data_IF_488258062908
#
_entry.id   IF_488258062908
#
_cell.length_a   1.000
_cell.length_b   1.000
_cell.length_c   1.000
_cell.angle_alpha   90.00
_cell.angle_beta   90.00
_cell.angle_gamma   90.00
#
_symmetry.space_group_name_H-M   'P 1'
#
loop_
_entity.id
_entity.type
_entity.pdbx_description
1 polymer ?
#
# COMPACT_ATOMS: atom_id res chain seq x y z
N UNK A 1 -8.42 -2.39 17.88
CA UNK A 1 -9.87 -3.38 17.09
C UNK A 1 -11.17 -3.03 17.15
N UNK A 2 -11.19 -3.00 18.63
CA UNK A 2 -12.60 -2.98 19.14
C UNK A 2 -13.37 -1.76 17.76
N UNK A 3 -12.89 -0.39 17.92
CA UNK A 3 -13.94 0.61 16.99
C UNK A 3 -13.96 0.17 15.89
N UNK A 4 -12.69 -0.82 14.79
CA UNK A 4 -12.30 -0.86 13.83
C UNK A 4 -13.73 -2.12 13.59
N UNK A 5 -13.79 -2.75 14.33
CA UNK A 5 -15.36 -3.84 14.07
C UNK A 5 -17.04 -3.16 14.30
N UNK A 6 -16.70 -2.94 15.51
CA UNK A 6 -18.29 -1.94 15.47
C UNK A 6 -18.41 -0.76 14.02
N UNK A 7 -17.50 -0.29 13.84
CA UNK A 7 -17.76 0.29 12.68
C UNK A 7 -17.65 -0.47 11.31
N UNK A 8 -16.89 -1.48 11.00
CA UNK A 8 -17.44 -2.56 10.42
C UNK A 8 -18.55 -3.10 10.18
N UNK A 9 -18.86 -3.68 11.15
CA UNK A 9 -20.32 -4.33 11.13
C UNK A 9 -21.65 -3.23 11.19
N UNK A 10 -21.41 -2.28 11.72
CA UNK A 10 -22.55 -1.14 11.84
C UNK A 10 -22.69 -0.09 10.75
N UNK A 11 -21.85 0.07 9.82
CA UNK A 11 -21.35 1.00 8.61
C UNK A 11 -20.72 0.04 7.77
N UNK A 12 -20.16 -0.08 7.58
CA UNK A 12 -18.98 -1.17 6.62
C UNK A 12 -20.19 -1.96 5.62
N UNK A 13 -20.46 -2.92 6.53
CA UNK A 13 -21.03 -4.14 5.98
C UNK A 13 -22.23 -3.92 5.07
N UNK A 14 -23.20 -2.65 6.26
CA UNK A 14 -24.51 -1.91 5.74
C UNK A 14 -24.15 -1.36 4.04
N UNK A 15 -23.57 -0.42 3.67
CA UNK A 15 -23.19 -0.10 2.86
C UNK A 15 -22.54 -0.79 1.30
N UNK A 16 -21.82 -1.55 2.06
CA UNK A 16 -20.96 -2.30 0.89
C UNK A 16 -21.81 -3.17 0.43
N UNK A 17 -22.95 -3.94 1.18
CA UNK A 17 -24.04 -4.58 0.51
C UNK A 17 -24.82 -3.89 -0.19
N UNK A 18 -25.24 -2.62 0.21
CA UNK A 18 -26.03 -1.73 -0.73
C UNK A 18 -25.65 -1.61 -1.79
N UNK A 19 -24.31 -1.05 -2.24
CA UNK A 19 -23.79 -0.93 -3.19
C UNK A 19 -23.68 -2.30 -4.06
N UNK A 20 -23.32 -3.54 -3.40
CA UNK A 20 -23.49 -4.58 -4.28
C UNK A 20 -24.89 -4.89 -5.06
N UNK A 21 -25.98 -5.13 -3.81
CA UNK A 21 -27.09 -4.76 -4.13
C UNK A 21 -27.45 -4.03 -5.53
N UNK A 22 -27.21 -2.43 -5.44
CA UNK A 22 -27.30 -1.63 -6.30
C UNK A 22 -27.14 -2.15 -7.85
N UNK A 23 -25.85 -2.06 -7.60
CA UNK A 23 -24.91 -3.07 -9.10
C UNK A 23 -25.49 -3.65 -9.77
N UNK A 24 -25.83 -4.82 -8.59
CA UNK A 24 -26.32 -6.17 -9.46
C UNK A 24 -27.73 -5.98 -10.01
N UNK A 25 -28.58 -5.57 -9.30
CA UNK A 25 -30.39 -5.00 -9.54
C UNK A 25 -30.24 -4.03 -10.95
N UNK A 26 -29.70 -3.06 -10.66
CA UNK A 26 -29.41 -1.87 -11.82
C UNK A 26 -28.57 -2.82 -13.09
N UNK A 27 -27.77 -3.52 -13.57
CA UNK A 27 -26.86 -4.13 -14.06
C UNK A 27 -26.42 -3.01 -15.21
N UNK A 28 -25.95 -2.14 -14.20
CA UNK A 28 -25.25 -0.50 -14.95
C UNK A 28 -24.23 -0.64 -14.84
N UNK A 29 -23.17 0.71 -15.13
CA UNK A 29 -22.00 0.75 -14.35
C UNK A 29 -22.35 1.96 -13.41
N UNK A 30 -21.00 2.58 -12.75
CA UNK A 30 -21.33 3.22 -11.75
C UNK A 30 -22.38 4.54 -12.03
N UNK A 31 -21.58 5.51 -13.00
CA UNK A 31 -22.43 6.26 -13.39
C UNK A 31 -23.81 6.54 -13.67
N UNK A 32 -24.28 5.27 -14.66
CA UNK A 32 -25.82 5.03 -14.78
C UNK A 32 -26.10 4.76 -13.82
N UNK A 33 -26.43 4.02 -12.90
CA UNK A 33 -26.75 3.12 -11.89
C UNK A 33 -27.75 4.41 -11.22
N UNK A 34 -27.17 6.12 -11.12
CA UNK A 34 -27.85 6.93 -10.50
C UNK A 34 -28.98 7.75 -11.58
N UNK A 35 -29.15 7.08 -12.95
CA UNK A 35 -30.11 7.49 -13.44
C UNK A 35 -31.67 7.83 -12.72
N UNK A 36 -31.72 6.85 -12.01
CA UNK A 36 -33.06 6.82 -10.74
C UNK A 36 -33.38 8.19 -10.62
N UNK A 37 -32.69 9.64 -10.09
CA UNK A 37 -32.39 10.72 -9.75
C UNK A 37 -31.25 11.39 -10.62
N UNK A 38 -31.78 12.62 -11.40
CA UNK A 38 -30.97 13.53 -12.45
C UNK A 38 -29.74 13.80 -11.05
N UNK A 39 -30.08 14.64 -10.23
CA UNK A 39 -29.28 15.43 -9.16
C UNK A 39 -28.15 14.45 -8.59
N UNK A 40 -28.40 12.84 -8.37
CA UNK A 40 -27.60 12.03 -7.70
C UNK A 40 -26.38 11.75 -9.31
N UNK A 41 -26.48 12.22 -10.24
CA UNK A 41 -25.45 11.65 -11.34
C UNK A 41 -23.89 11.94 -11.07
N UNK A 42 -24.26 13.27 -10.55
CA UNK A 42 -22.96 13.88 -9.95
C UNK A 42 -22.19 12.54 -9.06
N UNK A 43 -22.54 12.01 -7.99
CA UNK A 43 -21.64 11.00 -7.56
C UNK A 43 -21.09 10.55 -7.97
N UNK A 44 -21.99 9.20 -9.02
CA UNK A 44 -21.01 8.61 -10.23
C UNK A 44 -19.76 9.21 -10.89
N UNK A 45 -19.48 10.30 -11.37
CA UNK A 45 -18.82 10.87 -11.64
C UNK A 45 -17.85 11.14 -10.88
N UNK A 46 -18.30 11.49 -9.75
CA UNK A 46 -17.05 11.69 -8.68
C UNK A 46 -16.70 10.18 -8.01
N UNK A 47 -17.32 9.09 -8.14
CA UNK A 47 -16.72 8.09 -7.81
C UNK A 47 -15.80 7.57 -9.16
N UNK A 48 -16.45 7.73 -10.48
CA UNK A 48 -15.29 7.92 -11.82
C UNK A 48 -13.75 8.40 -11.31
N UNK A 49 -13.70 9.54 -11.23
CA UNK A 49 -12.79 10.21 -11.10
C UNK A 49 -11.80 9.80 -9.70
N UNK A 50 -12.29 9.60 -9.04
CA UNK A 50 -11.67 9.10 -7.22
C UNK A 50 -10.81 7.64 -7.82
N UNK A 51 -11.34 6.39 -8.45
CA UNK A 51 -10.98 5.64 -8.72
C UNK A 51 -9.61 5.90 -9.86
N UNK A 52 -9.86 6.59 -10.63
CA UNK A 52 -8.57 7.32 -11.67
C UNK A 52 -7.42 7.55 -10.91
N UNK A 53 -7.76 8.47 -9.55
CA UNK A 53 -6.84 9.05 -9.26
C UNK A 53 -6.20 7.27 -8.08
N UNK A 54 -6.67 6.81 -7.96
CA UNK A 54 -6.29 5.28 -7.02
C UNK A 54 -5.24 4.72 -7.81
N UNK A 55 -6.35 4.64 -8.98
CA UNK A 55 -5.15 3.59 -10.00
C UNK A 55 -3.96 4.33 -10.82
N UNK A 56 -3.73 5.34 -10.89
CA UNK A 56 -2.78 6.25 -10.85
C UNK A 56 -1.67 6.40 -9.90
N UNK A 57 -1.95 6.39 -8.54
CA UNK A 57 -1.48 6.37 -7.59
C UNK A 57 -1.27 4.92 -6.86
N UNK A 58 -1.83 4.02 -6.73
CA UNK A 58 -0.84 2.29 -6.75
C UNK A 58 -0.58 1.83 -7.61
N UNK A 59 -0.56 2.06 -8.93
CA UNK A 59 0.36 1.74 -10.21
C UNK A 59 1.74 2.04 -9.73
N UNK A 60 2.11 3.16 -9.34
CA UNK A 60 3.21 3.81 -8.83
C UNK A 60 3.96 2.95 -7.45
N UNK A 61 2.81 2.64 -6.64
CA UNK A 61 3.00 1.80 -5.85
C UNK A 61 3.92 0.41 -5.58
N UNK A 62 3.00 -0.34 -7.15
CA UNK A 62 3.38 -1.71 -7.33
C UNK A 62 4.69 -1.52 -8.37
N UNK A 63 4.81 -0.16 -9.04
CA UNK A 63 6.05 -0.05 -9.43
C UNK A 63 7.37 0.27 -8.93
N UNK A 64 7.22 0.89 -7.65
CA UNK A 64 8.91 0.69 -6.29
C UNK A 64 8.72 -0.58 -6.06
N UNK A 65 7.64 -1.19 -6.02
CA UNK A 65 7.71 -3.01 -4.93
C UNK A 65 8.18 -4.07 -6.63
N UNK A 66 8.13 -3.40 -7.13
CA UNK A 66 8.46 -4.21 -8.60
C UNK A 66 10.50 -4.22 -8.73
N UNK A 67 10.64 -2.38 -8.41
CA UNK A 67 12.29 -2.27 -8.29
C UNK A 67 12.50 -2.91 -7.33
N UNK A 68 12.00 -2.93 -6.21
CA UNK A 68 12.67 -4.03 -4.74
C UNK A 68 12.75 -5.28 -5.15
N UNK A 69 11.68 -5.94 -5.85
CA UNK A 69 11.73 -7.21 -6.46
C UNK A 69 12.95 -7.22 -7.30
N UNK A 70 13.26 -6.83 -8.09
CA UNK A 70 13.98 -7.15 -9.25
C UNK A 70 15.70 -6.63 -8.44
N UNK A 71 15.88 -5.93 -7.22
CA UNK A 71 16.89 -5.61 -6.54
C UNK A 71 17.58 -6.51 -5.77
N UNK A 72 16.15 -7.76 -5.25
CA UNK A 72 16.45 -8.89 -4.25
C UNK A 72 17.69 -10.00 -4.67
N UNK A 73 17.42 -9.86 -6.39
CA UNK A 73 17.88 -10.54 -6.74
C UNK A 73 19.63 -11.10 -6.97
N UNK A 74 19.74 -9.48 -6.53
CA UNK A 74 21.45 -9.44 -6.42
C UNK A 74 22.10 -9.79 -4.86
N UNK A 75 23.24 -10.00 -5.31
CA UNK A 75 24.23 -10.29 -3.81
C UNK A 75 25.27 -9.79 -4.17
N UNK A 76 25.90 -8.64 -3.04
CA UNK A 76 24.82 -8.71 -1.93
C UNK A 76 23.67 -7.90 -1.97
N UNK A 77 22.96 -7.71 -0.87
CA UNK A 77 21.45 -6.96 -1.41
C UNK A 77 22.00 -5.39 -1.14
N UNK A 78 21.36 -4.64 -1.99
CA UNK A 78 22.14 -3.25 -2.15
C UNK A 78 21.32 -2.07 -0.39
N UNK A 79 20.42 -3.16 -0.05
CA UNK A 79 20.20 -2.12 1.12
C UNK A 79 20.32 -2.89 3.03
N UNK A 80 21.60 -4.07 2.43
CA UNK A 80 22.37 -4.57 3.88
C UNK A 80 23.23 -3.60 4.09
N UNK A 81 24.06 -3.27 3.11
CA UNK A 81 25.41 -2.45 3.84
C UNK A 81 25.15 -0.96 3.54
N UNK A 82 25.26 0.12 4.40
CA UNK A 82 25.76 1.58 3.96
C UNK A 82 26.74 1.44 2.79
N UNK A 83 26.32 2.33 1.55
CA UNK A 83 27.51 2.99 0.49
C UNK A 83 27.89 4.12 1.11
N UNK A 84 29.17 4.60 0.14
CA UNK A 84 30.37 5.42 0.21
C UNK A 84 29.68 6.31 0.02
N UNK A 85 28.57 6.74 -0.66
CA UNK A 85 27.83 7.95 -1.10
C UNK A 85 26.97 8.87 -0.47
N UNK A 86 26.82 7.94 0.53
CA UNK A 86 25.94 8.42 2.31
C UNK A 86 26.64 8.34 3.27
N UNK A 87 27.75 9.27 2.88
CA UNK A 87 29.01 9.49 4.07
C UNK A 87 28.37 11.18 4.56
N UNK A 88 27.58 11.54 4.25
CA UNK A 88 26.41 12.59 4.90
C UNK A 88 25.83 12.15 5.93
N UNK A 89 25.39 10.93 6.36
CA UNK A 89 24.82 10.58 7.30
C UNK A 89 25.31 9.66 8.16
N UNK A 90 24.98 9.59 9.44
CA UNK A 90 25.14 8.33 10.69
C UNK A 90 24.48 7.09 9.72
N UNK A 91 24.83 6.73 8.72
CA UNK A 91 24.42 5.08 8.53
C UNK A 91 24.49 3.79 9.11
N UNK A 92 23.32 3.38 9.74
CA UNK A 92 23.67 1.78 10.38
C UNK A 92 22.81 0.58 9.37
N UNK A 93 24.22 -0.13 9.23
CA UNK A 93 24.22 -1.20 8.65
C UNK A 93 23.47 -2.03 8.85
N UNK A 94 22.53 -2.96 8.54
CA UNK A 94 21.16 -3.62 8.66
C UNK A 94 22.13 -5.36 8.72
N UNK A 95 23.39 -5.58 8.23
CA UNK A 95 23.49 -6.59 8.75
C UNK A 95 24.80 -6.92 9.76
N UNK A 96 24.62 -5.94 10.29
CA UNK A 96 26.50 -5.95 10.91
C UNK A 96 25.91 -5.86 12.71
N UNK A 97 26.54 -7.84 12.68
CA UNK A 97 26.85 -8.16 13.97
C UNK A 97 28.37 -7.58 14.47
N UNK A 98 28.19 -6.35 14.74
CA UNK A 98 29.58 -5.52 14.94
C UNK A 98 29.22 -4.45 15.73
N UNK A 99 30.87 -3.78 16.65
CA UNK A 99 30.82 -2.94 17.65
C UNK A 99 29.66 -1.86 16.76
N UNK A 100 28.98 -1.16 17.74
CA UNK A 100 28.36 0.20 17.34
C UNK A 100 29.10 1.03 16.42
N UNK A 101 28.94 1.58 15.66
CA UNK A 101 29.34 2.46 14.73
C UNK A 101 29.57 4.01 16.04
N UNK A 102 30.39 4.80 15.68
CA UNK A 102 30.82 6.29 16.65
C UNK A 102 30.48 7.31 15.81
N UNK A 103 28.81 7.44 16.26
CA UNK A 103 28.28 8.21 15.57
C UNK A 103 28.88 10.12 16.05
N UNK A 104 28.51 11.25 14.99
CA UNK A 104 28.37 12.21 15.48
C UNK A 104 26.93 12.94 15.73
N UNK A 105 26.75 13.53 17.21
CA UNK A 105 25.90 13.58 17.99
C UNK A 105 24.66 14.75 17.37
N UNK A 106 25.34 15.29 16.07
CA UNK A 106 25.25 16.34 15.08
C UNK A 106 24.15 16.03 14.29
N UNK A 107 23.86 14.98 13.69
CA UNK A 107 23.48 14.13 12.00
C UNK A 107 22.60 13.38 12.72
N UNK A 108 21.63 13.37 12.29
CA UNK A 108 20.22 12.24 12.03
C UNK A 108 20.88 10.75 12.30
N UNK A 109 20.66 9.49 12.70
CA UNK A 109 20.95 8.51 12.55
C UNK A 109 19.93 7.96 11.42
N UNK A 110 20.11 7.39 10.43
CA UNK A 110 19.33 6.86 9.48
C UNK A 110 20.15 5.09 9.34
N UNK A 111 18.64 4.18 8.55
CA UNK A 111 19.11 2.73 8.20
C UNK A 111 19.48 2.81 7.15
N UNK A 112 20.59 2.14 6.66
CA UNK A 112 20.84 1.85 5.29
C UNK A 112 19.88 1.44 4.24
N UNK A 113 18.72 0.93 4.82
CA UNK A 113 17.38 0.06 4.08
C UNK A 113 16.39 1.86 3.82
N UNK A 114 16.59 2.73 4.61
CA UNK A 114 15.83 3.87 4.56
C UNK A 114 16.68 4.57 3.86
N UNK A 115 17.88 4.92 4.01
CA UNK A 115 18.70 5.46 3.13
C UNK A 115 18.66 5.11 1.28
N UNK A 116 18.44 4.06 1.10
CA UNK A 116 18.33 3.04 0.19
C UNK A 116 16.78 3.69 -0.72
N UNK A 117 15.71 3.27 0.01
CA UNK A 117 14.55 4.19 -0.35
C UNK A 117 14.55 5.78 -0.40
N UNK A 118 14.81 6.63 0.38
CA UNK A 118 14.99 7.69 0.16
C UNK A 118 15.47 8.11 -0.68
N UNK A 119 17.07 7.98 -0.89
CA UNK A 119 17.96 8.10 -2.05
C UNK A 119 17.91 7.82 -3.28
N UNK A 120 17.69 6.41 -3.28
CA UNK A 120 17.98 5.49 -4.91
C UNK A 120 16.54 4.44 -5.41
N UNK A 121 15.18 4.89 -4.38
CA UNK A 121 14.44 4.83 -5.19
C UNK A 121 13.23 6.34 -5.41
N UNK A 122 13.20 6.48 -4.10
CA UNK A 122 12.08 8.00 -4.16
C UNK A 122 13.00 9.14 -4.74
N UNK A 123 14.30 9.21 -4.75
CA UNK A 123 15.25 10.40 -5.20
C UNK A 123 14.80 11.50 -4.65
N UNK A 124 14.52 11.59 -3.38
CA UNK A 124 14.44 12.94 -2.14
C UNK A 124 15.44 13.93 -2.64
N UNK A 125 16.55 13.34 -2.81
CA UNK A 125 17.74 14.37 -3.55
C UNK A 125 17.79 15.24 -4.36
N UNK A 126 16.34 14.64 -4.98
CA UNK A 126 16.40 15.83 -6.37
C UNK A 126 15.42 16.57 -6.33
N UNK A 127 14.99 17.09 -5.15
CA UNK A 127 13.97 18.02 -5.01
C UNK A 127 15.18 19.24 -4.12
N UNK A 128 15.55 19.60 -5.13
CA UNK A 128 16.66 21.27 -4.97
C UNK A 128 15.42 21.88 -5.30
N UNK A 129 15.35 23.02 -4.39
CA UNK A 129 14.35 24.14 -4.52
C UNK A 129 13.16 23.84 -5.00
N UNK A 130 12.07 23.03 -4.75
CA UNK A 130 10.49 23.32 -5.08
C UNK A 130 10.61 22.48 -6.49
N UNK A 131 11.40 22.18 -7.43
CA UNK A 131 11.49 21.90 -8.70
C UNK A 131 11.06 20.40 -8.78
N UNK A 132 10.27 19.72 -9.83
CA UNK A 132 10.19 18.74 -9.80
C UNK A 132 11.40 18.09 -10.55
N UNK A 133 12.52 17.06 -10.19
CA UNK A 133 13.25 16.90 -10.49
C UNK A 133 13.34 16.12 -11.74
N UNK A 134 14.24 15.12 -12.38
CA UNK A 134 13.93 14.24 -13.81
C UNK A 134 13.24 12.89 -13.10
N UNK A 135 12.79 12.64 -14.17
CA UNK A 135 11.84 11.16 -13.15
C UNK A 135 13.27 10.17 -13.25
N UNK A 136 13.37 8.80 -12.31
CA UNK A 136 14.37 8.53 -12.45
C UNK A 136 13.63 7.52 -13.25
N UNK A 137 14.48 6.94 -14.29
CA UNK A 137 14.00 6.00 -16.02
C UNK A 137 14.27 4.38 -15.26
N UNK A 138 14.77 4.47 -14.26
CA UNK A 138 14.44 2.39 -13.61
C UNK A 138 13.29 2.26 -13.93
N UNK A 139 12.83 3.48 -12.77
CA UNK A 139 10.95 3.37 -11.83
C UNK A 139 10.44 3.90 -12.86
N UNK A 140 10.44 4.45 -13.78
CA UNK A 140 9.77 4.63 -15.14
C UNK A 140 9.67 2.98 -16.00
N UNK A 141 10.36 2.64 -16.57
CA UNK A 141 10.51 1.55 -16.78
C UNK A 141 9.91 0.57 -16.14
N UNK A 142 9.55 0.83 -14.74
CA UNK A 142 8.70 -0.22 -13.50
C UNK A 142 7.11 0.10 -13.98
N UNK A 143 6.98 1.15 -13.82
CA UNK A 143 5.62 1.84 -14.14
C UNK A 143 5.60 1.52 -15.74
N UNK A 144 5.91 1.82 -16.52
CA UNK A 144 5.50 1.48 -17.98
C UNK A 144 5.02 -0.25 -17.75
N UNK A 145 5.73 -0.97 -17.24
CA UNK A 145 5.43 -2.49 -17.27
C UNK A 145 4.58 -2.69 -16.95
N UNK A 146 4.00 -2.00 -15.89
CA UNK A 146 2.85 -1.98 -14.58
C UNK A 146 1.38 -1.66 -15.78
N UNK A 147 0.94 -0.49 -16.69
CA UNK A 147 0.71 -0.28 -17.44
C UNK A 147 0.29 -1.00 -18.48
N UNK A 148 1.34 -1.44 -18.81
CA UNK A 148 1.32 -2.70 -20.25
C UNK A 148 0.57 -3.65 -19.66
N UNK A 149 1.34 -4.30 -18.76
CA UNK A 149 0.38 -5.42 -17.69
C UNK A 149 -1.03 -5.41 -17.53
N UNK A 150 -1.09 -4.45 -16.69
CA UNK A 150 -3.03 -4.21 -16.78
C UNK A 150 -3.34 -4.16 -18.05
N UNK A 151 -2.72 -3.35 -19.17
CA UNK A 151 -3.62 -3.37 -19.98
C UNK A 151 -3.91 -4.67 -20.59
N UNK A 152 -2.75 -5.36 -20.89
CA UNK A 152 -2.81 -7.03 -21.22
C UNK A 152 -4.03 -7.86 -20.53
N UNK A 153 -3.99 -7.67 -18.69
CA UNK A 153 -5.17 -8.36 -17.93
C UNK A 153 -6.41 -7.79 -18.23
N UNK A 154 -6.81 -6.57 -19.04
CA UNK A 154 -7.96 -6.19 -19.18
C UNK A 154 -8.37 -6.56 -20.51
N UNK A 155 -7.65 -6.54 -21.17
CA UNK A 155 -7.96 -7.36 -22.85
C UNK A 155 -8.74 -8.70 -22.86
N UNK A 156 -9.02 -9.12 -22.38
CA UNK A 156 -9.54 -10.56 -21.94
C UNK A 156 -10.81 -10.27 -21.32
N UNK A 157 -11.17 -9.07 -20.68
CA UNK A 157 -12.38 -9.01 -19.97
C UNK A 157 -12.22 -9.66 -18.86
N UNK A 158 -13.64 -9.52 -18.61
CA UNK A 158 -13.98 -9.47 -16.72
C UNK A 158 -13.06 -11.59 -16.58
N UNK A 159 -13.99 -12.75 -17.73
CA UNK A 159 -13.60 -13.92 -17.98
C UNK A 159 -11.86 -14.08 -17.60
N UNK A 160 -11.22 -13.24 -18.33
CA UNK A 160 -9.83 -13.56 -18.36
C UNK A 160 -9.21 -12.85 -17.02
N UNK A 161 -9.77 -11.80 -16.72
CA UNK A 161 -9.24 -11.05 -15.55
C UNK A 161 -9.42 -11.97 -13.98
N UNK A 162 -11.10 -12.42 -14.01
CA UNK A 162 -11.06 -13.15 -12.98
C UNK A 162 -10.21 -14.80 -13.07
N UNK A 163 -9.56 -15.08 -13.96
CA UNK A 163 -8.63 -16.30 -13.86
C UNK A 163 -7.20 -15.83 -13.37
N UNK A 164 -7.06 -14.93 -13.52
CA UNK A 164 -6.01 -14.29 -12.64
C UNK A 164 -5.96 -13.91 -11.51
N UNK A 165 -7.39 -13.05 -11.06
CA UNK A 165 -7.47 -12.46 -9.63
C UNK A 165 -7.87 -13.98 -8.75
N UNK A 166 -7.56 -15.00 -9.28
CA UNK A 166 -7.75 -16.40 -8.30
C UNK A 166 -6.17 -16.63 -7.49
N UNK A 167 -5.17 -16.45 -8.77
CA UNK A 167 -3.84 -16.43 -8.61
C UNK A 167 -3.88 -15.44 -7.48
N UNK A 168 -3.55 -14.26 -7.96
CA UNK A 168 -3.52 -12.92 -6.91
C UNK A 168 -4.05 -12.42 -5.90
N UNK A 169 -5.03 -13.22 -5.47
CA UNK A 169 -5.87 -12.91 -4.46
C UNK A 169 -5.47 -14.22 -3.73
N UNK A 170 -5.02 -15.46 -4.07
CA UNK A 170 -4.76 -16.62 -3.03
C UNK A 170 -2.95 -16.21 -2.63
N UNK A 171 -2.63 -16.24 -3.90
CA UNK A 171 -0.59 -16.04 -3.21
C UNK A 171 -0.26 -14.99 -2.51
N UNK A 172 -0.93 -13.98 -2.34
CA UNK A 172 -0.35 -13.22 -1.18
C UNK A 172 -0.60 -13.96 0.78
N UNK A 173 -1.76 -14.65 0.72
CA UNK A 173 -1.64 -15.70 1.64
C UNK A 173 -0.94 -16.44 2.26
N UNK A 174 -0.26 -16.98 0.79
CA UNK A 174 0.91 -18.34 0.95
C UNK A 174 2.09 -17.66 1.62
N UNK A 175 2.37 -16.55 0.98
CA UNK A 175 3.80 -15.31 1.42
C UNK A 175 3.10 -15.21 2.90
N UNK A 176 2.08 -15.06 2.95
CA UNK A 176 2.28 -14.10 4.55
C UNK A 176 2.30 -15.37 5.47
N UNK A 177 1.52 -16.39 5.25
CA UNK A 177 2.15 -17.83 6.04
C UNK A 177 3.21 -18.13 6.33
N UNK A 178 4.41 -18.11 5.02
CA UNK A 178 5.69 -18.69 5.00
C UNK A 178 6.40 -17.42 5.59
N UNK A 179 5.52 -16.01 5.61
CA UNK A 179 6.31 -15.12 6.51
C UNK A 179 5.79 -15.08 8.39
N UNK A 180 5.05 -15.87 8.30
CA UNK A 180 4.09 -15.80 9.37
C UNK A 180 5.10 -16.53 10.52
N UNK A 181 5.35 -18.19 9.77
CA UNK A 181 5.91 -19.43 10.11
C UNK A 181 7.36 -18.74 10.74
N UNK A 182 8.23 -18.30 9.77
CA UNK A 182 9.27 -17.51 9.95
C UNK A 182 10.06 -16.64 10.98
N UNK A 183 8.77 -15.68 10.72
CA UNK A 183 8.51 -14.81 12.12
C UNK A 183 8.27 -15.33 13.78
N UNK A 184 7.97 -16.28 13.51
CA UNK A 184 7.41 -16.85 14.88
C UNK A 184 8.98 -17.79 15.69
N UNK A 185 9.62 -18.06 14.23
CA UNK A 185 11.11 -18.85 14.76
C UNK A 185 12.14 -18.06 14.91
N UNK A 186 12.10 -16.55 15.00
CA UNK A 186 12.96 -15.35 15.36
C UNK A 186 12.70 -15.37 16.65
N UNK A 187 14.41 -15.41 17.66
CA UNK A 187 14.24 -14.86 18.68
C UNK A 187 13.55 -13.50 18.93
N UNK A 188 12.73 -13.25 20.51
CA UNK A 188 12.54 -12.11 20.26
C UNK A 188 10.76 -11.66 19.63
N UNK A 189 10.87 -12.65 19.06
CA UNK A 189 9.10 -12.90 18.47
C UNK A 189 7.97 -12.16 19.63
N UNK A 190 8.09 -13.59 20.32
CA UNK A 190 6.94 -12.97 21.84
C UNK A 190 7.09 -11.57 22.21
N UNK A 191 8.19 -11.08 22.23
CA UNK A 191 7.85 -9.56 22.69
C UNK A 191 7.12 -8.66 21.59
N UNK A 192 7.23 -8.65 20.34
CA UNK A 192 6.71 -7.95 19.33
C UNK A 192 5.43 -8.08 19.47
N UNK A 193 4.91 -9.72 19.49
CA UNK A 193 3.71 -9.70 19.41
C UNK A 193 3.31 -9.49 20.77
N UNK A 194 3.37 -9.55 21.87
CA UNK A 194 2.78 -8.97 23.06
C UNK A 194 2.69 -7.35 22.74
N UNK A 195 3.67 -6.42 22.34
CA UNK A 195 3.20 -5.25 22.15
C UNK A 195 2.27 -5.10 21.00
N UNK A 196 2.21 -6.18 20.12
CA UNK A 196 0.85 -5.45 19.18
C UNK A 196 -0.35 -5.45 19.82
N UNK A 197 -0.71 -7.09 20.85
CA UNK A 197 -1.75 -6.93 21.06
C UNK A 197 -2.25 -6.73 22.32
N UNK A 198 -1.57 -6.01 23.18
CA UNK A 198 -1.07 -5.39 24.80
C UNK A 198 -2.24 -4.30 24.55
N UNK A 199 -3.64 -4.04 25.08
CA UNK A 199 -4.89 -3.19 24.41
C UNK A 199 -3.91 -1.90 25.28
N UNK A 200 -4.58 -0.87 24.52
CA UNK A 200 -4.46 0.34 25.48
C UNK A 200 -5.98 1.00 25.50
N UNK A 201 -6.73 0.66 26.73
CA UNK A 201 -7.62 1.26 27.00
C UNK A 201 -8.10 2.37 27.00
N UNK A 202 -7.17 3.24 27.28
CA UNK A 202 -7.84 4.59 27.58
C UNK A 202 -7.76 5.52 26.24
N UNK A 203 -6.98 4.78 24.87
CA UNK A 203 -6.85 5.03 23.87
C UNK A 203 -8.26 5.01 23.05
N UNK A 204 -9.33 4.07 23.85
CA UNK A 204 -10.61 4.14 23.79
C UNK A 204 -11.32 5.36 23.04
N UNK A 205 -11.08 6.33 24.24
CA UNK A 205 -11.41 7.30 24.67
C UNK A 205 -11.47 8.53 23.99
N UNK A 206 -10.49 8.55 22.78
CA UNK A 206 -9.69 9.61 21.97
C UNK A 206 -10.52 9.22 20.38
N UNK A 207 -11.14 10.30 20.46
CA UNK A 207 -11.87 10.48 19.22
C UNK A 207 -11.23 9.81 17.84
N UNK A 208 -9.98 10.02 17.95
CA UNK A 208 -9.16 10.12 16.53
C UNK A 208 -8.83 8.39 16.01
N UNK A 209 -9.07 7.29 17.11
CA UNK A 209 -9.15 6.14 16.86
C UNK A 209 -10.13 6.19 16.43
N UNK A 210 -11.65 6.31 16.48
CA UNK A 210 -12.56 6.33 15.74
C UNK A 210 -12.73 6.63 14.69
N UNK A 211 -12.05 8.32 14.16
CA UNK A 211 -11.92 8.36 12.99
C UNK A 211 -11.06 7.44 12.03
N UNK A 212 -9.99 7.22 12.76
CA UNK A 212 -8.78 6.39 11.97
C UNK A 212 -9.50 4.73 11.87
N UNK A 213 -10.12 4.35 12.24
CA UNK A 213 -11.14 3.38 12.53
C UNK A 213 -12.46 3.06 11.64
N UNK A 214 -12.70 4.18 11.13
CA UNK A 214 -13.84 4.93 9.74
C UNK A 214 -12.71 4.99 8.73
N UNK A 215 -12.02 5.55 8.43
CA UNK A 215 -10.89 5.50 7.55
C UNK A 215 -10.26 4.14 6.99
N UNK A 216 -10.19 3.40 8.17
CA UNK A 216 -9.53 2.15 7.90
C UNK A 216 -10.56 1.28 7.36
N UNK A 217 -11.55 1.47 7.82
CA UNK A 217 -12.81 0.71 7.31
C UNK A 217 -13.35 0.71 5.91
N UNK A 218 -13.62 2.31 5.42
CA UNK A 218 -13.85 2.69 4.45
C UNK A 218 -13.05 2.30 2.90
N UNK A 219 -11.26 2.65 3.11
CA UNK A 219 -10.60 2.34 2.54
C UNK A 219 -10.13 0.47 2.04
N UNK A 220 -10.35 -0.07 3.53
CA UNK A 220 -10.12 -1.27 3.03
C UNK A 220 -11.14 -2.26 2.75
N UNK A 221 -12.74 -1.79 2.63
CA UNK A 221 -13.75 -2.73 1.92
C UNK A 221 -14.26 -1.65 0.48
N UNK A 222 -12.96 -0.50 0.14
CA UNK A 222 -13.43 0.40 -0.84
C UNK A 222 -14.61 0.52 -1.48
N UNK A 223 -15.58 1.09 -0.25
CA UNK A 223 -16.69 1.17 -0.43
C UNK A 223 -17.01 2.99 -0.96
N UNK A 224 -18.13 3.21 -1.42
CA UNK A 224 -17.98 4.38 -2.18
C UNK A 224 -17.16 4.84 -3.29
N UNK A 225 -16.27 4.25 -3.92
CA UNK A 225 -15.67 4.42 -4.96
C UNK A 225 -16.53 3.74 -6.48
N UNK A 226 -17.70 3.23 -6.02
CA UNK A 226 -17.64 2.61 -7.24
C UNK A 226 -17.72 1.22 -7.48
N UNK A 227 -16.23 0.95 -7.38
CA UNK A 227 -15.86 -0.42 -7.89
C UNK A 227 -16.59 -1.54 -7.35
N UNK A 228 -17.26 -1.44 -6.45
CA UNK A 228 -18.56 -2.70 -5.94
C UNK A 228 -19.80 -2.58 -7.06
N UNK A 229 -20.24 -1.78 -7.32
CA UNK A 229 -21.08 -1.32 -8.17
C UNK A 229 -21.02 -1.64 -9.86
N UNK A 230 -19.78 -1.49 -9.92
CA UNK A 230 -19.25 -2.00 -11.87
C UNK A 230 -18.49 -3.31 -11.69
#
# INVERSE_FOLDING_TARGET
>A
VIPYLIVLLIVGRPIYYLEMVMGQFSSRGSVKVYDVSPIMRGIGIAQMVSICVVIVYYAATIATAIRFFIASCESPLPWASCDVSWTGFNCVNSSSSGPAPVFNNSLPVKTSAELYYTHSVTGEGLLTDGEFGVPDWKLTLCLLFIWVAMTIMMIKGIRGSGKVAYFLALFPYVVLVSFAIYAFTLEGAGQGLKYFITPDWDELLNANVWKEAVSQCFFSLSICFGGVIA
#
